data_IF_047387260423
#
_entry.id   IF_047387260423
#
_cell.length_a   1.000
_cell.length_b   1.000
_cell.length_c   1.000
_cell.angle_alpha   90.00
_cell.angle_beta   90.00
_cell.angle_gamma   90.00
#
_symmetry.space_group_name_H-M   'P 1'
#
loop_
_entity.id
_entity.type
_entity.pdbx_description
1 polymer ?
#
# COMPACT_ATOMS: atom_id res chain seq x y z
N UNK A 1 9.92 6.59 21.28
CA UNK A 1 9.35 6.32 20.38
C UNK A 1 10.10 7.37 19.00
N UNK A 2 10.51 6.43 18.21
CA UNK A 2 11.25 7.88 16.59
C UNK A 2 10.37 8.61 16.47
N UNK A 3 10.73 9.96 16.68
CA UNK A 3 9.99 10.65 16.33
C UNK A 3 9.87 10.36 14.51
N UNK A 4 8.91 10.16 13.87
CA UNK A 4 9.01 10.12 12.61
C UNK A 4 8.31 11.54 11.83
N UNK A 5 8.96 12.46 12.56
CA UNK A 5 9.14 14.05 11.68
C UNK A 5 8.96 14.37 10.25
N UNK A 6 10.09 13.57 9.89
CA UNK A 6 10.67 13.81 8.52
C UNK A 6 9.45 12.77 7.43
N UNK A 7 8.94 11.60 8.47
CA UNK A 7 7.79 10.80 7.29
C UNK A 7 6.43 11.52 7.46
N UNK A 8 6.28 12.47 7.98
CA UNK A 8 4.35 12.81 8.15
C UNK A 8 4.50 13.77 7.02
N UNK A 9 5.59 14.19 6.19
CA UNK A 9 4.92 14.93 5.02
C UNK A 9 4.51 14.04 3.95
N UNK A 10 4.74 12.69 3.95
CA UNK A 10 3.88 12.13 2.80
C UNK A 10 2.93 11.44 3.08
N UNK A 11 2.25 12.21 4.40
CA UNK A 11 0.95 11.62 5.09
C UNK A 11 -0.26 12.16 3.97
N UNK A 12 -0.26 13.56 2.74
CA UNK A 12 -1.16 13.48 1.78
C UNK A 12 -0.74 12.92 0.73
N UNK A 13 0.30 11.96 0.38
CA UNK A 13 0.84 11.21 -1.06
C UNK A 13 -0.10 9.94 0.02
N UNK A 14 -0.09 9.62 1.04
CA UNK A 14 -0.78 7.94 1.46
C UNK A 14 -2.56 8.32 1.58
N UNK A 15 -3.00 9.57 1.86
CA UNK A 15 -4.22 9.37 1.85
C UNK A 15 -5.10 10.03 0.63
N UNK A 16 -4.32 10.59 -0.23
CA UNK A 16 -4.42 10.26 -1.59
C UNK A 16 -4.78 8.96 -2.38
N UNK A 17 -3.96 8.24 -2.20
CA UNK A 17 -3.68 6.61 -2.43
C UNK A 17 -4.59 5.57 -2.19
N UNK A 18 -5.01 6.01 -0.62
CA UNK A 18 -5.90 5.04 -0.23
C UNK A 18 -7.38 4.87 -0.53
N UNK A 19 -7.64 6.25 -0.92
CA UNK A 19 -9.51 6.42 -1.29
C UNK A 19 -10.09 6.01 -2.08
N UNK A 20 -9.69 5.45 -2.76
CA UNK A 20 -10.37 4.87 -4.11
C UNK A 20 -10.35 3.61 -4.35
N UNK A 21 -9.63 3.00 -3.84
CA UNK A 21 -9.10 1.08 -4.47
C UNK A 21 -9.31 0.36 -5.56
N UNK A 22 -9.09 2.08 -6.67
CA UNK A 22 -9.27 1.74 -8.15
C UNK A 22 -7.82 0.88 -8.64
N UNK A 23 -6.73 0.58 -7.74
CA UNK A 23 -5.77 -0.02 -8.24
C UNK A 23 -5.87 -1.37 -8.00
N UNK A 24 -6.92 -1.88 -7.46
CA UNK A 24 -7.58 -3.35 -7.17
C UNK A 24 -8.57 -3.80 -8.82
N UNK A 25 -8.98 -3.02 -9.16
CA UNK A 25 -9.93 -3.40 -10.33
C UNK A 25 -10.12 -2.50 -11.38
N UNK A 26 -9.18 -1.33 -11.93
CA UNK A 26 -9.15 -0.79 -12.82
C UNK A 26 -8.57 -1.30 -14.33
N UNK A 27 -9.16 -1.94 -15.03
CA UNK A 27 -9.24 -2.13 -15.99
C UNK A 27 -9.73 -1.21 -17.49
N UNK A 28 -8.75 -0.76 -18.10
CA UNK A 28 -9.23 0.43 -19.14
C UNK A 28 -8.46 -0.06 -20.23
N UNK A 29 -9.36 -0.79 -21.29
CA UNK A 29 -8.88 -1.38 -22.30
C UNK A 29 -9.02 -0.25 -23.66
N UNK A 30 -10.02 0.61 -23.27
CA UNK A 30 -9.66 2.46 -24.36
C UNK A 30 -8.07 2.75 -24.21
N UNK A 31 -7.20 2.39 -23.50
CA UNK A 31 -5.90 2.64 -23.45
C UNK A 31 -4.99 1.23 -23.28
N UNK A 32 -5.45 0.52 -23.47
CA UNK A 32 -4.53 -0.97 -23.49
C UNK A 32 -4.06 -1.78 -22.03
N UNK A 33 -5.11 -1.00 -21.11
CA UNK A 33 -4.79 -1.42 -20.12
C UNK A 33 -6.01 -2.88 -19.30
N UNK A 34 -5.35 -3.73 -19.32
CA UNK A 34 -6.02 -4.98 -19.68
C UNK A 34 -6.32 -5.87 -18.48
N UNK A 35 -5.19 -5.77 -17.76
CA UNK A 35 -5.27 -6.24 -16.18
C UNK A 35 -5.08 -4.87 -14.87
N UNK A 36 -5.35 -5.48 -13.54
CA UNK A 36 -4.81 -4.66 -12.59
C UNK A 36 -3.52 -4.90 -11.97
N UNK A 37 -3.59 -4.86 -10.72
CA UNK A 37 -2.32 -4.91 -9.79
C UNK A 37 -1.39 -6.82 -10.53
N UNK A 38 -0.43 -6.68 -10.62
CA UNK A 38 0.24 -7.87 -10.91
C UNK A 38 0.19 -8.97 -10.01
N UNK A 39 0.14 -8.64 -8.54
CA UNK A 39 0.31 -9.28 -7.65
C UNK A 39 -1.21 -9.62 -7.17
N UNK A 40 -2.27 -9.42 -7.59
CA UNK A 40 -3.45 -9.34 -7.31
C UNK A 40 -3.70 -10.72 -8.76
N UNK A 41 -3.67 -10.33 -9.96
CA UNK A 41 -3.62 -11.48 -11.09
C UNK A 41 -3.02 -12.65 -10.65
N UNK A 42 -1.71 -12.42 -10.45
CA UNK A 42 -0.89 -13.71 -9.72
C UNK A 42 -1.33 -14.51 -8.47
N UNK A 43 -1.96 -13.43 -7.35
CA UNK A 43 -2.35 -14.62 -6.04
C UNK A 43 -3.79 -14.38 -5.85
N UNK A 44 -4.80 -13.92 -6.95
CA UNK A 44 -6.20 -13.74 -7.15
C UNK A 44 -6.59 -12.96 -5.81
N UNK A 45 -8.17 -12.67 -5.40
CA UNK A 45 -8.36 -11.68 -4.18
C UNK A 45 -7.86 -11.76 -2.84
N UNK A 46 -7.50 -12.81 -2.58
CA UNK A 46 -6.83 -13.81 -1.00
C UNK A 46 -5.36 -12.97 -1.02
N UNK A 47 -4.84 -12.31 -2.61
CA UNK A 47 -3.58 -11.76 -2.34
C UNK A 47 -3.72 -10.93 -1.15
N UNK A 48 -2.69 -11.18 -0.13
CA UNK A 48 -2.64 -10.53 1.33
C UNK A 48 -2.16 -8.89 0.85
N UNK A 49 -3.37 -8.05 1.47
CA UNK A 49 -3.20 -6.66 0.81
C UNK A 49 -2.42 -6.02 1.32
N UNK A 50 -1.36 -5.93 1.75
CA UNK A 50 0.54 -5.75 2.33
C UNK A 50 1.04 -5.75 1.17
N UNK A 51 0.94 -7.16 -0.08
CA UNK A 51 1.50 -6.97 -1.09
C UNK A 51 1.19 -6.12 -2.34
N UNK A 52 0.17 -5.38 -2.13
CA UNK A 52 -0.47 -4.49 -2.87
C UNK A 52 0.01 -3.04 -2.72
N UNK A 53 0.05 -2.39 -3.73
CA UNK A 53 0.64 -0.38 -3.17
C UNK A 53 -0.07 -0.35 -2.34
N UNK A 54 -1.97 -0.47 -1.91
CA UNK A 54 -2.69 -0.04 -1.23
C UNK A 54 -2.54 -0.89 0.18
N UNK A 55 -2.12 -2.12 0.73
CA UNK A 55 -1.88 -2.50 2.31
C UNK A 55 -0.82 -2.32 2.64
N UNK A 56 0.39 -1.61 1.39
CA UNK A 56 1.83 -1.10 2.32
C UNK A 56 1.69 0.41 2.39
N UNK A 57 0.61 1.25 1.64
CA UNK A 57 0.26 2.53 2.19
C UNK A 57 -0.41 2.34 3.64
N UNK A 58 -1.42 1.47 4.06
CA UNK A 58 -2.46 0.71 5.31
C UNK A 58 -1.22 0.25 6.26
N UNK A 59 0.12 -0.11 6.12
CA UNK A 59 0.79 -0.35 7.11
C UNK A 59 1.68 1.03 7.41
N UNK A 60 2.07 1.99 6.55
CA UNK A 60 2.54 3.29 6.87
C UNK A 60 1.77 4.27 7.11
N UNK A 61 0.30 3.81 7.16
CA UNK A 61 -0.35 4.90 7.41
C UNK A 61 -0.32 4.62 9.32
N UNK A 62 -0.96 3.10 9.40
CA UNK A 62 -0.68 2.85 11.04
C UNK A 62 0.87 2.83 11.76
N UNK A 63 1.77 3.38 10.92
CA UNK A 63 2.91 3.27 11.63
C UNK A 63 3.16 5.07 11.85
N UNK A 64 2.74 5.83 10.74
CA UNK A 64 2.22 7.60 11.21
C UNK A 64 1.14 7.21 12.07
N UNK A 65 0.35 6.87 12.36
CA UNK A 65 -0.42 6.90 13.36
C UNK A 65 -0.40 6.51 14.75
N UNK A 66 0.91 5.57 14.63
CA UNK A 66 1.54 4.89 16.13
C UNK A 66 0.66 3.40 16.24
N UNK A 67 0.41 3.64 15.36
CA UNK A 67 -0.47 1.68 15.97
C UNK A 67 0.46 0.46 15.71
N UNK A 68 1.27 1.11 14.77
CA UNK A 68 2.57 -0.35 14.50
C UNK A 68 3.83 0.42 14.60
N UNK A 69 4.80 -0.63 15.62
CA UNK A 69 5.87 0.31 15.84
C UNK A 69 6.72 -0.11 14.37
N UNK A 70 7.94 0.66 14.01
CA UNK A 70 8.81 0.63 12.76
C UNK A 70 9.77 -0.40 13.64
N UNK A 71 9.69 -2.09 12.96
CA UNK A 71 10.99 -2.84 13.45
C UNK A 71 11.58 -3.06 11.38
N UNK A 72 12.56 -4.07 12.12
CA UNK A 72 13.17 -4.18 11.02
C UNK A 72 12.36 -5.75 10.35
N UNK A 73 11.53 -6.35 11.11
CA UNK A 73 10.41 -7.47 10.51
C UNK A 73 9.57 -6.98 10.17
N UNK A 74 8.85 -6.04 10.17
CA UNK A 74 7.94 -5.52 9.69
C UNK A 74 8.60 -4.68 7.81
N UNK A 75 9.90 -4.11 8.10
CA UNK A 75 10.55 -3.74 7.23
C UNK A 75 10.96 -4.93 6.21
N UNK A 76 11.26 -6.32 6.44
CA UNK A 76 11.15 -7.40 5.85
C UNK A 76 10.34 -8.08 5.00
N UNK A 77 9.12 -8.14 5.83
CA UNK A 77 7.60 -8.62 5.65
C UNK A 77 7.10 -7.50 4.11
N UNK A 78 7.46 -6.21 4.69
CA UNK A 78 6.53 -5.38 3.67
C UNK A 78 7.30 -5.57 2.05
N UNK A 79 8.63 -6.11 2.49
CA UNK A 79 9.53 -5.29 0.94
C UNK A 79 10.56 -6.53 0.91
N UNK A 80 10.07 -7.56 1.26
CA UNK A 80 10.25 -9.31 0.43
C UNK A 80 11.39 -9.09 -0.95
#
# INVERSE_FOLDING_TARGET
MTELTNLKKEWKAIMSCMGCGDCGYAIRQAVGRYLTCPVKEAKGDEGFEIYFSRGRMNVLKSVLEGKLPLSRELAEFAYQ
#
